data_IF_416172829856
#
_entry.id   IF_416172829856
#
_cell.length_a   1.000
_cell.length_b   1.000
_cell.length_c   1.000
_cell.angle_alpha   90.00
_cell.angle_beta   90.00
_cell.angle_gamma   90.00
#
_symmetry.space_group_name_H-M   'P 1'
#
loop_
_entity.id
_entity.type
_entity.pdbx_description
1 polymer ?
#
# COMPACT_ATOMS: atom_id res chain seq x y z
N UNK A 1 -3.87 0.97 -71.95
CA UNK A 1 -2.74 1.27 -70.93
C UNK A 1 -4.11 1.15 -69.74
N UNK A 2 -4.50 -0.05 -69.43
CA UNK A 2 -5.34 -0.26 -67.81
C UNK A 2 -4.72 -0.26 -66.50
N UNK A 3 -4.67 0.68 -66.01
CA UNK A 3 -3.93 0.98 -64.76
C UNK A 3 -4.92 0.19 -64.29
N UNK A 4 -4.37 -1.47 -63.78
CA UNK A 4 -5.30 -1.91 -62.69
C UNK A 4 -5.44 -1.43 -61.08
N UNK A 5 -6.38 -0.88 -60.32
CA UNK A 5 -6.70 -0.23 -59.30
C UNK A 5 -6.29 -1.89 -58.73
N UNK A 6 -5.20 -1.59 -57.64
CA UNK A 6 -4.53 -2.96 -56.73
C UNK A 6 -6.12 -2.77 -56.14
N UNK A 7 -7.15 -3.32 -55.80
CA UNK A 7 -8.05 -3.66 -55.14
C UNK A 7 -7.81 -4.39 -53.47
N UNK A 8 -7.86 -3.47 -52.71
CA UNK A 8 -8.56 -3.57 -51.41
C UNK A 8 -7.30 -4.90 -50.84
N UNK A 9 -5.87 -4.48 -50.65
CA UNK A 9 -5.06 -4.88 -49.85
C UNK A 9 -4.99 -4.43 -49.30
N UNK A 10 -4.63 -5.00 -47.63
CA UNK A 10 -4.68 -4.13 -46.35
C UNK A 10 -3.64 -4.80 -45.60
N UNK A 11 -2.82 -4.02 -46.07
CA UNK A 11 -1.39 -4.90 -45.44
C UNK A 11 -0.81 -4.73 -44.17
N UNK A 12 -1.42 -3.77 -43.23
CA UNK A 12 -1.40 -3.41 -41.69
C UNK A 12 -2.57 -4.87 -41.34
N UNK A 13 -3.33 -5.62 -41.72
CA UNK A 13 -4.54 -6.54 -41.23
C UNK A 13 -3.25 -7.89 -41.36
N UNK A 14 -2.31 -7.86 -42.13
CA UNK A 14 -1.36 -8.75 -42.57
C UNK A 14 -0.31 -9.29 -41.62
N UNK A 15 0.28 -7.87 -41.72
CA UNK A 15 1.14 -7.45 -40.81
C UNK A 15 1.21 -7.50 -39.47
N UNK A 16 0.39 -7.01 -39.04
CA UNK A 16 -0.32 -7.38 -37.42
C UNK A 16 0.11 -8.12 -36.36
N UNK A 17 0.02 -9.35 -36.77
CA UNK A 17 0.12 -10.58 -36.19
C UNK A 17 1.77 -10.76 -35.54
N UNK A 18 2.24 -10.38 -36.85
CA UNK A 18 3.77 -10.64 -36.57
C UNK A 18 4.53 -10.11 -35.88
N UNK A 19 3.84 -8.09 -35.83
CA UNK A 19 4.38 -7.04 -35.06
C UNK A 19 4.14 -7.60 -33.72
N UNK A 20 2.99 -8.05 -33.24
CA UNK A 20 2.35 -8.41 -31.87
C UNK A 20 3.43 -9.17 -31.48
N UNK A 21 3.73 -11.08 -32.28
CA UNK A 21 4.40 -11.29 -31.65
C UNK A 21 5.88 -11.32 -31.60
N UNK A 22 6.53 -10.04 -32.38
CA UNK A 22 7.64 -9.70 -32.20
C UNK A 22 7.62 -8.99 -30.38
N UNK A 23 6.53 -8.11 -30.56
CA UNK A 23 6.73 -7.17 -28.88
C UNK A 23 6.65 -8.86 -27.84
N UNK A 24 5.50 -9.37 -28.26
CA UNK A 24 5.70 -10.71 -27.30
C UNK A 24 6.97 -11.81 -26.91
N UNK A 25 7.54 -11.59 -27.84
CA UNK A 25 8.86 -12.55 -27.61
C UNK A 25 9.74 -11.43 -27.64
N UNK A 26 10.00 -10.09 -26.61
CA UNK A 26 10.52 -9.05 -26.33
C UNK A 26 11.04 -9.78 -24.82
N UNK A 27 12.31 -10.08 -24.33
CA UNK A 27 12.93 -10.81 -23.44
C UNK A 27 12.14 -9.87 -22.15
N UNK A 28 11.92 -8.47 -22.60
CA UNK A 28 11.36 -7.32 -21.11
C UNK A 28 9.91 -7.45 -21.20
N UNK A 29 9.32 -8.10 -22.02
CA UNK A 29 7.51 -8.33 -21.87
C UNK A 29 7.31 -9.19 -20.60
N UNK A 30 7.01 -8.42 -19.58
CA UNK A 30 6.24 -9.06 -18.59
C UNK A 30 5.02 -9.98 -19.01
N UNK A 31 4.45 -11.25 -17.82
CA UNK A 31 3.19 -11.89 -18.26
C UNK A 31 2.46 -10.87 -18.64
N UNK A 32 1.97 -10.19 -17.17
CA UNK A 32 1.22 -9.05 -17.71
C UNK A 32 1.12 -8.12 -18.94
N UNK A 33 1.82 -7.57 -19.34
CA UNK A 33 2.49 -6.60 -20.54
C UNK A 33 1.45 -8.03 -21.63
N UNK A 34 2.47 -8.76 -21.77
CA UNK A 34 1.65 -9.79 -23.11
C UNK A 34 0.37 -9.92 -22.94
N UNK A 35 -0.20 -9.98 -21.49
CA UNK A 35 -2.32 -9.85 -21.96
C UNK A 35 -2.79 -8.61 -22.14
N UNK A 36 -2.23 -7.61 -21.77
CA UNK A 36 -2.63 -6.52 -22.21
C UNK A 36 -2.81 -6.29 -23.85
N UNK A 37 -1.44 -6.80 -24.09
CA UNK A 37 -0.75 -6.39 -25.72
C UNK A 37 -1.64 -7.57 -26.38
N UNK A 38 -1.87 -8.91 -25.84
CA UNK A 38 -3.27 -9.93 -26.67
C UNK A 38 -4.84 -9.41 -26.26
N UNK A 39 -4.81 -8.18 -25.39
CA UNK A 39 -6.16 -7.61 -25.20
C UNK A 39 -6.45 -6.84 -26.33
N UNK A 40 -5.20 -5.58 -26.48
CA UNK A 40 -5.31 -4.91 -27.57
C UNK A 40 -5.09 -5.04 -29.37
N UNK A 41 -4.11 -5.90 -29.09
CA UNK A 41 -4.54 -6.83 -30.64
C UNK A 41 -6.43 -7.07 -30.84
N UNK A 42 -6.65 -8.00 -29.82
CA UNK A 42 -8.03 -7.59 -30.24
C UNK A 42 -8.94 -7.43 -30.51
N UNK A 43 -8.51 -6.01 -29.81
CA UNK A 43 -9.22 -4.95 -29.33
C UNK A 43 -9.22 -4.01 -31.23
N UNK A 44 -8.23 -3.75 -31.75
CA UNK A 44 -7.54 -3.99 -33.06
C UNK A 44 -7.98 -4.56 -34.02
N UNK A 45 -8.38 -5.94 -34.14
CA UNK A 45 -9.40 -6.72 -35.07
C UNK A 45 -10.44 -6.43 -34.91
N UNK A 46 -11.22 -6.24 -33.70
CA UNK A 46 -12.48 -5.67 -33.55
C UNK A 46 -12.73 -4.57 -34.12
N UNK A 47 -11.76 -3.70 -34.27
CA UNK A 47 -11.78 -2.15 -35.17
C UNK A 47 -11.87 -2.68 -37.05
N UNK A 48 -10.99 -3.28 -36.66
CA UNK A 48 -10.58 -3.88 -38.40
C UNK A 48 -11.84 -4.51 -38.87
N UNK A 49 -12.41 -5.22 -38.40
CA UNK A 49 -13.82 -5.92 -38.88
C UNK A 49 -14.99 -4.86 -39.31
N UNK A 50 -14.72 -3.31 -38.54
CA UNK A 50 -15.75 -2.29 -39.82
C UNK A 50 -14.91 -1.76 -41.02
N UNK A 51 -15.67 -1.59 -41.68
CA UNK A 51 -15.42 -1.58 -43.30
C UNK A 51 -14.79 -0.21 -43.20
N UNK A 52 -15.52 1.19 -42.47
CA UNK A 52 -15.52 2.54 -43.05
C UNK A 52 -13.53 2.52 -41.87
N UNK A 53 -13.59 1.72 -40.31
CA UNK A 53 -12.07 1.74 -39.82
C UNK A 53 -11.41 1.26 -40.70
N UNK A 54 -11.42 -0.01 -41.70
CA UNK A 54 -10.72 -0.93 -42.13
C UNK A 54 -9.97 -0.34 -43.59
N UNK A 55 -11.24 0.44 -44.17
CA UNK A 55 -10.64 0.68 -45.85
C UNK A 55 -10.01 1.86 -44.66
N UNK A 56 -9.78 3.15 -43.94
CA UNK A 56 -9.15 4.61 -43.52
C UNK A 56 -8.14 4.05 -42.97
N UNK A 57 -7.91 2.93 -42.52
CA UNK A 57 -6.27 2.77 -41.64
C UNK A 57 -5.98 1.24 -41.65
N UNK A 58 -6.37 0.40 -42.12
CA UNK A 58 -5.67 -0.64 -42.47
C UNK A 58 -5.01 -1.13 -44.02
N UNK A 59 -4.73 0.20 -44.58
CA UNK A 59 -3.71 0.22 -45.66
C UNK A 59 -2.64 0.26 -45.05
N UNK A 60 -1.80 0.28 -43.83
CA UNK A 60 -0.39 0.29 -43.73
C UNK A 60 -0.18 0.46 -42.22
N UNK A 61 0.58 -0.41 -41.65
CA UNK A 61 0.81 -0.22 -40.36
C UNK A 61 0.91 1.32 -39.70
N UNK A 62 1.45 2.33 -40.42
CA UNK A 62 1.79 3.72 -40.51
C UNK A 62 0.08 4.51 -39.98
N UNK A 63 -0.84 4.02 -40.86
CA UNK A 63 -2.12 4.88 -40.88
C UNK A 63 -2.69 4.16 -39.79
N UNK A 64 -2.55 2.86 -39.35
CA UNK A 64 -3.29 1.85 -37.99
C UNK A 64 -2.37 2.29 -37.09
N UNK A 65 -1.35 2.42 -36.78
CA UNK A 65 -0.83 2.97 -35.46
C UNK A 65 -0.33 4.00 -35.34
N UNK A 66 -0.60 4.90 -36.03
CA UNK A 66 -0.58 6.74 -36.25
C UNK A 66 -2.22 7.03 -35.62
N UNK A 67 -3.05 7.71 -36.82
CA UNK A 67 -4.22 8.29 -36.83
C UNK A 67 -5.19 6.91 -36.39
N UNK A 68 -5.08 6.12 -36.95
CA UNK A 68 -5.82 5.10 -36.63
C UNK A 68 -6.06 4.56 -35.20
N UNK A 69 -4.63 4.89 -34.25
CA UNK A 69 -4.72 4.49 -33.25
C UNK A 69 -5.61 5.33 -31.63
N UNK A 70 -5.33 6.73 -32.36
CA UNK A 70 -6.26 7.57 -32.00
C UNK A 70 -7.54 7.18 -32.02
N UNK A 71 -8.09 7.08 -33.43
CA UNK A 71 -9.64 6.26 -33.86
C UNK A 71 -9.65 5.65 -32.94
N UNK A 72 -9.25 4.17 -32.84
CA UNK A 72 -9.63 3.15 -32.06
C UNK A 72 -9.82 3.75 -30.45
N UNK A 73 -8.87 4.70 -30.20
CA UNK A 73 -8.89 4.68 -28.45
C UNK A 73 -10.43 5.52 -28.68
N UNK A 74 -10.99 6.38 -29.38
CA UNK A 74 -12.27 6.96 -29.40
C UNK A 74 -13.61 6.21 -29.88
N UNK A 75 -13.64 5.22 -30.83
CA UNK A 75 -13.96 3.96 -30.79
C UNK A 75 -14.70 3.60 -29.31
N UNK A 76 -13.23 3.40 -28.36
CA UNK A 76 -13.69 2.31 -27.65
C UNK A 76 -13.87 3.40 -26.10
N UNK A 77 -14.15 4.60 -26.15
CA UNK A 77 -14.26 5.70 -25.54
C UNK A 77 -15.66 5.84 -25.57
N UNK A 78 -16.17 5.82 -26.77
CA UNK A 78 -17.64 5.80 -27.05
C UNK A 78 -18.62 4.45 -26.85
N UNK A 79 -17.40 3.41 -26.24
CA UNK A 79 -18.00 1.72 -26.12
C UNK A 79 -18.75 1.35 -27.58
N UNK A 80 -18.35 1.89 -28.96
CA UNK A 80 -18.70 0.91 -29.96
C UNK A 80 -18.30 0.27 -30.39
N UNK A 81 -17.08 -0.18 -29.59
CA UNK A 81 -16.45 -1.94 -30.22
C UNK A 81 -16.91 -2.90 -28.85
N UNK A 82 -18.47 -2.68 -27.66
CA UNK A 82 -18.52 -3.09 -26.91
C UNK A 82 -19.64 -4.07 -27.49
N UNK A 83 -19.80 -5.50 -26.99
CA UNK A 83 -21.34 -6.04 -26.73
C UNK A 83 -22.30 -5.06 -26.71
N UNK A 84 -23.53 -5.34 -27.49
CA UNK A 84 -24.17 -4.62 -27.28
C UNK A 84 -25.22 -5.18 -25.60
N UNK A 85 -25.30 -3.81 -25.24
CA UNK A 85 -26.00 -4.12 -23.54
C UNK A 85 -25.15 -3.30 -22.44
N UNK A 86 -23.77 -2.66 -23.09
CA UNK A 86 -22.86 -2.20 -21.89
C UNK A 86 -22.46 -0.76 -22.47
N UNK A 87 -23.35 0.39 -22.76
CA UNK A 87 -23.50 1.41 -23.36
C UNK A 87 -23.61 2.37 -22.54
N UNK A 88 -22.87 2.00 -20.83
CA UNK A 88 -22.63 3.63 -20.32
C UNK A 88 -21.31 4.29 -21.22
N UNK A 89 -21.58 5.38 -21.19
CA UNK A 89 -20.34 6.30 -21.31
C UNK A 89 -19.77 6.85 -20.27
N UNK A 90 -18.15 6.23 -20.26
CA UNK A 90 -16.93 6.37 -19.16
C UNK A 90 -16.74 8.02 -19.31
N UNK A 91 -17.28 8.50 -17.91
CA UNK A 91 -16.94 9.37 -17.23
C UNK A 91 -15.26 9.43 -17.58
N UNK A 92 -14.49 10.10 -17.99
CA UNK A 92 -13.05 10.52 -18.26
C UNK A 92 -12.13 9.23 -18.53
N UNK A 93 -11.06 9.43 -18.41
CA UNK A 93 -9.84 8.72 -18.53
C UNK A 93 -9.52 7.45 -17.81
N UNK A 94 -10.16 5.97 -18.46
CA UNK A 94 -10.11 5.15 -17.64
C UNK A 94 -8.61 4.17 -17.61
N UNK A 95 -8.29 3.28 -16.34
CA UNK A 95 -7.08 2.46 -16.75
C UNK A 95 -6.98 1.94 -17.83
N UNK A 96 -7.95 1.10 -18.60
CA UNK A 96 -8.06 0.73 -19.66
C UNK A 96 -7.38 1.41 -20.91
N UNK A 97 -8.02 2.55 -21.26
CA UNK A 97 -7.92 3.34 -21.92
C UNK A 97 -6.24 4.07 -22.12
N UNK A 98 -5.45 4.19 -20.97
CA UNK A 98 -3.86 4.02 -20.58
C UNK A 98 -3.14 2.82 -20.83
N UNK A 99 -3.62 1.78 -20.48
CA UNK A 99 -2.90 0.90 -20.86
C UNK A 99 -3.32 0.24 -22.69
N UNK A 100 -4.47 0.38 -23.28
CA UNK A 100 -4.06 0.81 -24.74
C UNK A 100 -3.60 1.51 -25.15
N UNK A 101 -3.23 2.96 -24.69
CA UNK A 101 -2.69 4.13 -25.30
C UNK A 101 -0.87 3.23 -24.65
N UNK A 102 -0.54 2.57 -23.99
CA UNK A 102 0.78 2.27 -23.30
C UNK A 102 1.34 1.13 -24.44
N UNK A 103 0.14 0.22 -24.98
CA UNK A 103 0.66 -0.99 -25.77
C UNK A 103 0.95 -0.40 -27.35
N UNK A 104 -0.10 0.54 -27.48
CA UNK A 104 -0.27 1.13 -29.04
C UNK A 104 1.28 2.17 -29.21
N UNK A 105 1.82 2.07 -28.33
CA UNK A 105 2.92 3.16 -28.34
C UNK A 105 4.10 2.16 -28.43
N UNK A 106 4.26 0.83 -27.93
CA UNK A 106 4.96 -0.36 -28.14
C UNK A 106 4.69 -0.63 -29.42
N UNK A 107 3.71 -0.94 -29.40
CA UNK A 107 3.39 -1.48 -31.52
C UNK A 107 4.11 -0.10 -32.11
N UNK A 108 3.87 0.98 -32.19
CA UNK A 108 4.49 1.76 -33.22
C UNK A 108 5.29 1.80 -33.01
N UNK A 109 6.36 2.05 -31.96
CA UNK A 109 7.57 1.88 -31.78
C UNK A 109 8.38 0.70 -32.65
N UNK A 110 7.89 -0.71 -32.51
CA UNK A 110 7.99 -1.37 -32.90
C UNK A 110 8.36 -1.71 -34.24
N UNK A 111 6.86 -1.04 -35.04
CA UNK A 111 6.67 -0.87 -36.18
C UNK A 111 7.60 0.60 -37.14
N UNK A 112 8.39 1.01 -36.18
CA UNK A 112 9.11 2.52 -36.55
C UNK A 112 8.17 3.40 -37.12
N UNK A 113 6.92 3.61 -36.01
CA UNK A 113 5.75 4.58 -36.46
C UNK A 113 5.81 5.50 -35.29
N UNK A 114 6.22 7.18 -35.72
CA UNK A 114 6.37 8.00 -34.91
C UNK A 114 5.24 8.09 -33.72
N UNK A 115 5.50 7.81 -32.50
CA UNK A 115 4.89 8.01 -31.70
C UNK A 115 3.86 9.40 -31.30
N UNK A 116 4.47 10.24 -31.76
CA UNK A 116 3.88 11.43 -31.63
C UNK A 116 2.08 11.82 -32.14
N UNK A 117 2.07 10.72 -33.07
CA UNK A 117 0.22 10.92 -33.36
C UNK A 117 -0.75 10.33 -32.86
N UNK A 118 -0.03 9.86 -31.45
CA UNK A 118 -1.34 9.18 -30.86
C UNK A 118 -1.39 10.06 -29.64
N UNK A 119 -3.03 10.65 -29.54
CA UNK A 119 -3.55 11.47 -28.15
C UNK A 119 -3.16 10.52 -26.88
N UNK A 120 -2.85 10.88 -26.04
CA UNK A 120 -3.01 10.50 -24.64
C UNK A 120 -3.30 10.89 -23.47
N UNK A 121 -4.63 11.07 -23.25
CA UNK A 121 -5.23 11.88 -22.40
C UNK A 121 -4.14 11.67 -21.02
N UNK A 122 -3.93 12.22 -20.02
CA UNK A 122 -2.95 12.30 -18.82
C UNK A 122 -4.06 12.16 -17.82
N UNK A 123 -4.33 11.05 -17.29
CA UNK A 123 -5.51 11.17 -16.32
C UNK A 123 -5.21 12.14 -15.12
N UNK A 124 -6.19 13.25 -15.28
CA UNK A 124 -6.52 14.59 -13.49
C UNK A 124 -5.76 13.46 -12.84
N UNK A 125 -5.01 14.74 -12.15
CA UNK A 125 -4.26 13.80 -10.49
C UNK A 125 -5.75 13.20 -9.81
N UNK A 126 -5.53 12.18 -9.12
CA UNK A 126 -6.11 11.48 -7.73
C UNK A 126 -6.79 12.82 -7.01
N UNK A 127 -7.74 12.96 -6.94
CA UNK A 127 -7.82 14.16 -5.23
C UNK A 127 -7.44 13.61 -4.23
N UNK A 128 -6.92 14.95 -3.95
CA UNK A 128 -6.44 14.36 -2.15
C UNK A 128 -7.50 15.15 -1.03
N UNK A 129 -7.05 14.51 0.28
CA UNK A 129 -7.94 15.19 1.53
C UNK A 129 -7.45 15.91 1.46
N UNK A 130 -7.85 17.74 1.78
CA UNK A 130 -7.55 18.59 2.08
C UNK A 130 -7.23 18.20 3.52
N UNK A 131 -6.07 19.64 3.82
CA UNK A 131 -5.85 19.46 5.42
C UNK A 131 -6.51 19.61 6.21
N UNK A 132 -7.25 20.82 6.28
CA UNK A 132 -8.75 20.61 7.23
C UNK A 132 -9.46 19.33 7.60
N UNK A 133 -9.77 18.86 6.84
CA UNK A 133 -10.48 17.39 6.91
C UNK A 133 -9.71 16.42 7.21
N UNK A 134 -8.23 16.40 6.88
CA UNK A 134 -7.26 15.38 7.72
C UNK A 134 -7.05 15.65 9.18
N UNK A 135 -7.26 17.40 9.43
CA UNK A 135 -6.77 17.25 10.46
C UNK A 135 -8.21 17.59 11.78
N UNK A 136 -9.27 17.34 11.03
CA UNK A 136 -10.35 16.71 11.42
C UNK A 136 -10.94 15.66 11.86
N UNK A 137 -10.77 14.78 10.45
CA UNK A 137 -10.23 13.13 10.78
C UNK A 137 -9.45 12.59 11.94
N UNK A 138 -8.14 13.04 12.10
CA UNK A 138 -7.38 13.01 13.28
C UNK A 138 -8.43 13.03 14.42
N UNK A 139 -8.91 14.32 14.66
CA UNK A 139 -9.35 14.78 15.95
C UNK A 139 -10.41 13.75 16.50
N UNK A 140 -11.31 13.31 15.36
CA UNK A 140 -12.22 12.61 15.82
C UNK A 140 -11.78 10.82 15.60
N UNK A 141 -10.74 10.64 15.39
CA UNK A 141 -10.00 9.53 15.61
C UNK A 141 -9.70 9.21 16.87
N UNK A 142 -9.78 10.41 17.71
CA UNK A 142 -9.24 10.26 18.77
C UNK A 142 -10.05 9.94 19.61
N UNK A 143 -11.11 10.40 19.53
CA UNK A 143 -12.57 10.20 20.26
C UNK A 143 -13.33 8.64 20.30
N UNK A 144 -12.78 8.32 19.07
CA UNK A 144 -13.74 7.01 18.97
C UNK A 144 -12.58 5.95 19.55
N UNK A 145 -11.46 6.13 19.23
CA UNK A 145 -10.05 5.49 19.89
C UNK A 145 -10.65 5.35 21.28
N UNK A 146 -10.84 6.36 22.36
CA UNK A 146 -11.11 6.62 23.26
C UNK A 146 -12.47 6.19 23.88
N UNK A 147 -13.45 5.64 23.15
CA UNK A 147 -14.67 5.09 23.62
C UNK A 147 -13.82 3.46 23.31
N UNK A 148 -12.86 2.81 22.96
CA UNK A 148 -12.84 1.20 23.12
C UNK A 148 -13.76 0.36 21.92
N UNK A 149 -13.92 0.81 20.85
CA UNK A 149 -14.99 0.36 20.32
C UNK A 149 -14.89 -1.50 20.44
N UNK A 150 -16.41 -1.96 20.75
CA UNK A 150 -16.09 -3.55 20.42
C UNK A 150 -16.67 -3.89 19.18
N UNK A 151 -17.22 -3.10 18.40
CA UNK A 151 -17.36 -3.11 17.01
C UNK A 151 -16.30 -3.73 16.08
N UNK A 152 -16.07 -5.46 15.63
CA UNK A 152 -14.57 -5.09 14.99
C UNK A 152 -14.08 -4.29 13.69
N UNK A 153 -15.73 -3.80 12.81
CA UNK A 153 -15.18 -3.28 11.46
C UNK A 153 -14.54 -2.04 12.05
N UNK A 154 -15.34 -1.29 13.08
CA UNK A 154 -14.80 -0.25 13.33
C UNK A 154 -13.32 -0.26 14.31
N UNK A 155 -13.22 -0.81 15.35
CA UNK A 155 -11.77 -0.94 16.08
C UNK A 155 -10.66 -1.23 15.01
N UNK A 156 -11.30 -2.59 13.70
CA UNK A 156 -9.93 -2.45 12.52
C UNK A 156 -9.73 -1.54 11.54
N UNK A 157 -11.02 -0.61 11.18
CA UNK A 157 -10.88 0.74 10.76
C UNK A 157 -10.07 1.59 11.37
N UNK A 158 -10.14 1.93 12.69
CA UNK A 158 -9.22 2.87 13.68
C UNK A 158 -7.64 2.92 13.09
N UNK A 159 -7.49 1.26 13.70
CA UNK A 159 -6.42 1.04 13.18
C UNK A 159 -5.61 1.16 11.68
N UNK A 160 -6.72 0.77 10.68
CA UNK A 160 -6.58 1.24 9.19
C UNK A 160 -5.81 2.55 8.72
N UNK A 161 -7.38 3.58 9.55
CA UNK A 161 -6.86 4.80 8.98
C UNK A 161 -5.24 5.68 9.72
N UNK A 162 -5.34 5.37 11.24
CA UNK A 162 -4.28 5.79 11.90
C UNK A 162 -3.08 5.16 11.03
N UNK A 163 -2.35 4.37 10.72
CA UNK A 163 -1.55 3.21 10.21
C UNK A 163 -1.63 4.49 8.69
N UNK A 164 -2.83 4.66 7.98
CA UNK A 164 -2.36 5.80 6.75
C UNK A 164 -1.75 6.65 7.04
N UNK A 165 -2.47 7.52 8.06
CA UNK A 165 -2.16 8.73 8.05
C UNK A 165 -0.95 8.77 8.80
N UNK A 166 -0.19 8.17 9.80
CA UNK A 166 1.28 7.90 10.24
C UNK A 166 2.23 7.16 9.00
N UNK A 167 2.03 6.71 8.25
CA UNK A 167 2.73 5.97 7.41
C UNK A 167 2.69 5.75 6.15
N UNK A 168 1.61 6.47 5.96
CA UNK A 168 1.05 6.54 4.51
C UNK A 168 1.55 5.14 3.34
N UNK A 169 1.04 3.61 3.80
CA UNK A 169 1.37 2.47 3.51
C UNK A 169 -0.26 2.16 2.24
N UNK A 170 0.20 1.83 1.49
CA UNK A 170 -0.87 1.26 0.37
C UNK A 170 -1.68 -0.08 0.67
N UNK A 171 -3.19 0.18 0.37
CA UNK A 171 -3.55 -1.15 0.37
C UNK A 171 -3.29 -2.74 0.75
N UNK A 172 -2.42 -2.91 -0.38
CA UNK A 172 -1.68 -3.83 -0.70
C UNK A 172 -0.16 -4.05 0.43
N UNK A 173 0.67 -2.92 1.02
CA UNK A 173 1.19 -3.23 2.02
C UNK A 173 1.12 -3.16 3.47
N UNK A 174 -0.49 -2.64 3.65
CA UNK A 174 -1.58 -2.64 4.67
C UNK A 174 -1.51 -4.40 5.17
N UNK A 175 -2.23 -4.71 3.71
CA UNK A 175 -2.29 -6.48 3.90
C UNK A 175 -1.22 -7.45 3.85
N UNK A 176 0.11 -6.49 4.14
CA UNK A 176 0.94 -8.25 4.51
C UNK A 176 1.39 -7.33 5.52
N UNK A 177 1.15 -6.46 6.44
CA UNK A 177 1.54 -6.37 8.02
C UNK A 177 1.04 -7.37 8.63
N UNK A 178 1.64 -7.87 9.18
CA UNK A 178 1.50 -8.60 10.05
C UNK A 178 1.47 -8.50 11.89
N UNK A 179 1.79 -9.07 13.01
CA UNK A 179 1.88 -8.62 14.11
C UNK A 179 3.23 -8.82 14.53
N UNK A 180 4.32 -9.32 14.09
CA UNK A 180 5.24 -9.28 13.69
C UNK A 180 6.32 -8.25 13.83
N UNK A 181 5.42 -7.07 12.52
CA UNK A 181 5.81 -5.84 12.38
C UNK A 181 5.65 -4.65 13.19
N UNK A 182 4.60 -5.27 14.29
CA UNK A 182 4.35 -3.84 15.30
C UNK A 182 5.59 -4.07 16.22
N UNK A 183 6.33 -2.78 16.69
CA UNK A 183 7.17 -2.44 18.19
C UNK A 183 6.64 -2.95 19.01
N UNK A 184 7.16 -3.72 19.98
CA UNK A 184 6.83 -4.27 21.42
C UNK A 184 6.03 -3.43 22.27
N UNK A 185 6.13 -2.03 22.38
CA UNK A 185 5.28 -1.18 22.71
C UNK A 185 4.23 -0.76 21.98
N UNK A 186 4.20 -1.43 20.54
CA UNK A 186 3.33 -0.49 19.70
C UNK A 186 3.76 0.61 18.98
N UNK A 187 4.43 1.49 19.86
CA UNK A 187 4.81 2.79 19.13
C UNK A 187 5.35 2.76 17.63
N UNK A 188 5.89 1.83 17.10
CA UNK A 188 6.98 2.14 15.57
C UNK A 188 5.54 0.65 15.15
N UNK A 189 6.12 1.40 13.71
CA UNK A 189 5.35 -0.13 12.43
C UNK A 189 6.46 -0.40 11.31
N UNK A 190 6.74 -1.94 10.81
CA UNK A 190 6.98 -2.15 10.10
C UNK A 190 6.94 -2.09 8.51
N UNK A 191 7.27 -1.37 7.32
CA UNK A 191 6.46 -1.21 6.91
C UNK A 191 7.30 -1.71 5.33
N UNK A 192 6.84 -3.15 4.73
CA UNK A 192 6.98 -3.70 3.67
C UNK A 192 6.95 -2.21 1.82
N UNK A 193 8.08 -1.79 1.93
CA UNK A 193 7.66 -0.74 0.42
C UNK A 193 7.37 -2.22 -0.45
N UNK A 194 6.49 -2.00 -1.51
CA UNK A 194 6.76 -2.60 -2.50
C UNK A 194 6.42 -1.36 -3.81
N UNK A 195 7.77 -1.13 -4.59
CA UNK A 195 7.61 -0.25 -5.20
C UNK A 195 6.97 -0.69 -6.82
N UNK A 196 6.16 0.16 -7.06
CA UNK A 196 5.37 0.06 -7.96
C UNK A 196 6.23 -0.19 -9.77
N UNK A 197 6.20 -1.08 -10.90
CA UNK A 197 6.88 -0.72 -11.84
C UNK A 197 8.52 -0.95 -11.48
N UNK A 198 8.84 -1.41 -10.58
CA UNK A 198 10.22 -1.77 -10.46
C UNK A 198 10.46 -3.47 -10.81
N UNK A 199 10.84 -4.16 -11.92
CA UNK A 199 11.12 -5.41 -11.49
C UNK A 199 11.70 -6.07 -11.07
N UNK A 200 12.50 -5.57 -10.09
CA UNK A 200 13.60 -6.00 -8.95
C UNK A 200 12.60 -6.41 -8.01
N UNK A 201 12.99 -7.47 -7.03
CA UNK A 201 12.07 -8.19 -5.59
C UNK A 201 12.77 -7.30 -4.34
N UNK A 202 13.30 -6.31 -4.78
CA UNK A 202 13.89 -4.62 -3.70
C UNK A 202 12.76 -4.37 -3.30
N UNK A 203 12.18 -4.96 -1.96
CA UNK A 203 11.37 -4.49 -0.87
C UNK A 203 12.12 -3.96 0.05
N UNK A 204 11.67 -2.63 -0.03
CA UNK A 204 12.59 -1.54 1.28
C UNK A 204 11.67 -1.57 2.63
N UNK A 205 12.36 -2.39 3.28
CA UNK A 205 11.51 -2.33 4.97
C UNK A 205 11.84 -0.91 5.53
N UNK A 206 10.74 0.03 5.63
CA UNK A 206 10.63 1.07 6.52
C UNK A 206 10.07 1.00 8.03
N UNK A 207 10.69 1.61 8.92
CA UNK A 207 9.87 1.63 10.51
C UNK A 207 9.77 3.20 10.74
N UNK A 208 8.22 2.99 11.33
CA UNK A 208 7.76 4.54 11.12
C UNK A 208 7.06 4.20 12.25
N UNK A 209 7.39 5.74 12.79
CA UNK A 209 6.92 6.17 14.24
C UNK A 209 5.10 6.12 14.16
N UNK A 210 4.50 5.52 14.69
CA UNK A 210 2.88 5.63 15.07
C UNK A 210 2.25 6.72 15.87
N UNK A 211 1.53 7.47 15.89
CA UNK A 211 0.75 8.46 16.94
C UNK A 211 0.15 7.19 18.49
N UNK A 212 0.35 8.01 19.01
CA UNK A 212 -0.82 7.79 20.53
C UNK A 212 -2.07 7.25 20.23
N UNK A 213 -2.81 7.87 19.31
CA UNK A 213 -3.83 7.77 18.83
C UNK A 213 -4.39 6.36 17.83
N UNK A 214 -2.63 5.63 16.72
CA UNK A 214 -2.81 4.43 16.12
C UNK A 214 -2.40 3.64 17.36
N UNK A 215 -1.66 3.92 18.47
CA UNK A 215 -0.83 3.22 19.58
C UNK A 215 -2.39 2.30 20.11
N UNK A 216 -3.49 3.33 20.80
CA UNK A 216 -4.76 3.06 21.21
C UNK A 216 -5.87 2.16 20.94
N UNK A 217 -5.52 2.53 19.21
CA UNK A 217 -6.27 1.86 18.31
C UNK A 217 -5.65 0.06 18.00
N UNK A 218 -4.72 0.55 17.93
CA UNK A 218 -3.85 -1.35 17.94
C UNK A 218 -4.38 -2.42 19.62
N UNK A 219 -4.06 -1.37 20.40
CA UNK A 219 -4.67 -1.83 21.83
C UNK A 219 -6.11 -2.33 21.93
N UNK A 220 -7.07 -1.38 20.84
CA UNK A 220 -7.98 -1.98 20.93
C UNK A 220 -8.33 -2.84 20.21
N UNK A 221 -7.79 -3.35 19.14
CA UNK A 221 -7.59 -3.91 18.01
C UNK A 221 -7.41 -5.61 18.17
N UNK A 222 -6.07 -5.11 18.85
CA UNK A 222 -5.32 -6.69 19.44
C UNK A 222 -6.69 -7.74 19.93
N UNK A 223 -7.39 -7.93 21.21
CA UNK A 223 -8.06 -8.28 22.18
C UNK A 223 -8.72 -8.84 20.95
N UNK A 224 -9.60 -7.93 20.31
CA UNK A 224 -10.66 -8.59 19.07
C UNK A 224 -10.29 -9.35 18.55
N UNK A 225 -9.05 -9.25 17.67
CA UNK A 225 -8.51 -9.93 16.79
C UNK A 225 -8.31 -11.41 17.28
N UNK A 226 -7.92 -11.38 18.09
CA UNK A 226 -7.25 -12.55 19.14
C UNK A 226 -9.07 -13.70 18.90
N UNK A 227 -9.90 -13.33 19.34
CA UNK A 227 -11.27 -13.26 19.21
C UNK A 227 -11.98 -14.23 17.82
N UNK A 228 -11.13 -13.14 16.97
CA UNK A 228 -11.64 -13.88 15.39
C UNK A 228 -10.79 -14.42 15.32
N UNK A 229 -9.74 -15.11 15.34
CA UNK A 229 -8.77 -16.17 14.87
C UNK A 229 -8.64 -17.06 15.84
N UNK A 230 -9.90 -17.44 16.81
CA UNK A 230 -9.34 -18.21 18.32
C UNK A 230 -9.70 -19.58 17.48
N UNK A 231 -10.71 -19.88 16.69
CA UNK A 231 -11.21 -21.23 16.10
C UNK A 231 -9.90 -21.73 14.33
N UNK A 232 -9.39 -20.95 14.29
CA UNK A 232 -8.23 -20.88 12.43
C UNK A 232 -7.52 -21.90 12.81
N UNK A 233 -7.19 -22.43 12.04
CA UNK A 233 -5.41 -23.70 11.91
C UNK A 233 -5.09 -22.89 11.03
N UNK A 234 -3.57 -23.10 10.82
CA UNK A 234 -2.79 -22.79 10.97
C UNK A 234 -2.33 -21.13 10.48
N UNK A 235 -1.35 -20.35 10.12
CA UNK A 235 -0.44 -19.09 10.30
C UNK A 235 -1.83 -18.51 10.61
N UNK A 236 -1.72 -17.21 11.89
CA UNK A 236 -2.35 -16.80 11.95
C UNK A 236 -1.59 -14.90 12.24
N UNK A 237 -0.34 -14.85 11.47
CA UNK A 237 0.31 -13.60 11.89
C UNK A 237 -0.30 -12.10 10.92
N UNK A 238 -1.49 -12.24 10.48
CA UNK A 238 -2.04 -11.12 9.63
C UNK A 238 -2.41 -10.42 10.35
N UNK A 239 -1.96 -9.12 10.52
CA UNK A 239 -2.70 -7.64 11.32
C UNK A 239 -4.33 -7.61 11.28
N UNK A 240 -4.52 -7.17 10.20
CA UNK A 240 -5.75 -7.30 9.64
C UNK A 240 -6.31 -8.56 8.79
N UNK A 241 -7.64 -8.88 9.75
CA UNK A 241 -8.58 -10.40 9.06
C UNK A 241 -9.77 -10.12 9.32
N UNK A 242 -10.50 -10.29 8.52
CA UNK A 242 -12.11 -10.52 8.44
C UNK A 242 -13.02 -10.49 9.66
N UNK A 243 -13.89 -9.99 9.41
CA UNK A 243 -14.74 -10.08 10.80
C UNK A 243 -16.14 -10.65 10.41
N UNK A 244 -16.25 -11.58 9.07
CA UNK A 244 -16.70 -12.75 8.45
C UNK A 244 -18.49 -12.16 7.97
N UNK A 245 -17.77 -11.09 6.78
CA UNK A 245 -19.23 -10.39 5.99
C UNK A 245 -19.35 -11.23 4.75
N UNK A 246 -20.88 -11.50 4.11
CA UNK A 246 -20.64 -12.57 2.93
C UNK A 246 -19.70 -13.30 2.91
N UNK A 247 -19.32 -13.89 1.65
CA UNK A 247 -18.26 -14.91 1.85
C UNK A 247 -17.07 -15.07 2.36
N UNK A 248 -16.72 -14.34 3.12
CA UNK A 248 -15.01 -14.04 3.74
C UNK A 248 -15.79 -15.18 5.42
N UNK A 249 -14.52 -15.82 5.26
CA UNK A 249 -14.76 -16.53 6.40
C UNK A 249 -13.96 -15.77 7.72
N UNK A 250 -14.43 -15.33 9.01
CA UNK A 250 -13.72 -15.08 9.79
C UNK A 250 -12.76 -14.89 10.31
N UNK A 251 -11.78 -14.15 10.75
CA UNK A 251 -10.77 -14.53 10.86
C UNK A 251 -9.76 -14.39 10.35
N UNK A 252 -9.63 -14.54 8.51
CA UNK A 252 -8.87 -14.63 7.44
C UNK A 252 -7.91 -13.46 7.16
N UNK A 253 -6.83 -13.34 6.93
CA UNK A 253 -6.02 -12.51 6.20
C UNK A 253 -7.22 -11.83 4.94
N UNK A 254 -6.87 -10.40 5.71
CA UNK A 254 -7.42 -9.63 4.32
C UNK A 254 -7.03 -9.26 3.43
N UNK A 255 -7.40 -9.61 1.79
CA UNK A 255 -6.84 -9.07 1.13
C UNK A 255 -6.77 -7.51 0.29
N UNK A 256 -6.20 -7.31 -0.16
CA UNK A 256 -6.95 -6.03 -0.84
C UNK A 256 -8.25 -5.45 -1.02
N UNK A 257 -9.43 -6.28 -2.06
CA UNK A 257 -11.23 -6.32 -2.38
C UNK A 257 -11.23 -6.38 -0.95
N UNK A 258 -10.97 -7.23 0.00
CA UNK A 258 -11.93 -7.25 0.90
C UNK A 258 -11.18 -6.03 2.31
N UNK A 259 -10.12 -5.48 1.85
CA UNK A 259 -9.74 -3.96 2.40
C UNK A 259 -10.42 -3.55 2.14
N UNK A 260 -10.59 -3.20 0.74
CA UNK A 260 -11.68 -1.60 0.17
C UNK A 260 -12.94 -1.95 1.24
N UNK A 261 -13.32 -3.09 0.25
CA UNK A 261 -15.08 -3.18 0.44
C UNK A 261 -15.47 -2.73 1.88
N UNK A 262 -14.50 -3.74 2.72
CA UNK A 262 -14.59 -3.29 4.25
C UNK A 262 -15.02 -2.02 4.69
N UNK A 263 -13.67 -1.28 4.05
CA UNK A 263 -13.49 -0.18 4.43
C UNK A 263 -14.43 1.15 4.27
N UNK A 264 -15.36 1.26 2.87
CA UNK A 264 -16.63 1.89 2.25
C UNK A 264 -17.68 1.71 2.97
N UNK A 265 -17.76 0.33 3.69
CA UNK A 265 -19.28 -0.30 4.25
C UNK A 265 -18.94 0.48 5.46
N UNK A 266 -18.07 0.15 6.58
CA UNK A 266 -17.63 1.31 7.56
C UNK A 266 -17.36 2.77 7.40
N UNK A 267 -17.03 3.24 6.58
CA UNK A 267 -16.83 4.67 6.09
C UNK A 267 -18.52 5.18 5.78
N UNK A 268 -19.30 4.20 5.33
CA UNK A 268 -20.92 4.43 5.08
C UNK A 268 -21.64 4.20 6.46
N UNK A 269 -21.57 3.59 6.78
CA UNK A 269 -22.31 3.12 8.56
C UNK A 269 -22.14 4.45 9.77
N UNK A 270 -20.44 4.82 9.43
CA UNK A 270 -19.87 5.87 10.42
C UNK A 270 -20.62 7.16 9.93
N UNK A 271 -20.89 7.94 8.45
CA UNK A 271 -21.69 8.77 7.70
C UNK A 271 -23.31 8.79 8.22
N UNK A 272 -23.77 7.59 8.13
CA UNK A 272 -24.85 7.46 8.40
C UNK A 272 -25.53 7.38 9.87
N UNK A 273 -24.38 7.24 10.53
CA UNK A 273 -24.67 7.10 12.14
C UNK A 273 -24.35 8.84 12.53
N UNK A 274 -23.64 9.58 12.31
CA UNK A 274 -23.13 10.93 12.16
C UNK A 274 -24.46 11.79 11.50
N UNK A 275 -24.60 11.27 10.73
CA UNK A 275 -26.39 12.28 10.41
C UNK A 275 -27.19 11.67 11.12
N UNK A 276 -27.53 10.16 11.43
CA UNK A 276 -28.95 10.12 12.38
C UNK A 276 -28.83 11.08 13.50
N UNK A 277 -27.47 11.21 14.32
CA UNK A 277 -27.51 12.50 15.20
C UNK A 277 -27.62 13.80 15.09
N UNK A 278 -28.35 13.94 14.00
CA UNK A 278 -28.04 15.22 13.59
C UNK A 278 -26.84 16.40 13.16
N UNK A 279 -25.71 15.63 13.34
CA UNK A 279 -24.62 15.85 13.30
C UNK A 279 -23.72 16.48 11.65
N UNK A 280 -23.50 17.55 11.28
CA UNK A 280 -23.39 17.74 10.18
C UNK A 280 -21.66 17.03 9.31
N UNK A 281 -22.07 16.11 8.44
CA UNK A 281 -20.84 15.48 7.62
C UNK A 281 -19.51 15.49 7.54
N UNK A 282 -19.13 14.61 8.71
CA UNK A 282 -17.75 14.51 8.66
C UNK A 282 -17.31 13.93 7.38
N UNK A 283 -16.19 14.69 7.02
CA UNK A 283 -15.45 14.52 5.88
C UNK A 283 -14.46 13.55 5.81
N UNK A 284 -15.15 12.04 5.72
CA UNK A 284 -14.41 10.49 5.44
C UNK A 284 -14.06 10.96 4.53
N UNK A 285 -12.42 10.09 4.14
CA UNK A 285 -12.05 9.79 2.83
C UNK A 285 -12.95 8.95 1.75
N UNK A 286 -13.47 8.83 0.70
CA UNK A 286 -13.85 7.97 -0.20
C UNK A 286 -13.36 6.98 -0.20
N UNK A 287 -11.63 7.19 -0.13
CA UNK A 287 -10.88 5.68 -0.70
C UNK A 287 -9.51 6.22 0.57
N UNK A 288 -9.05 4.74 0.91
CA UNK A 288 -7.56 4.71 1.66
C UNK A 288 -6.40 5.72 0.60
N UNK A 289 -6.33 5.34 -0.71
CA UNK A 289 -5.95 5.98 -1.95
C UNK A 289 -6.07 7.88 -1.36
N UNK A 290 -7.16 8.48 -1.72
CA UNK A 290 -7.19 9.60 -1.12
C UNK A 290 -6.43 10.10 0.20
N UNK A 291 -6.87 9.46 1.14
CA UNK A 291 -6.18 10.12 2.56
C UNK A 291 -4.58 10.13 2.74
N UNK A 292 -4.40 8.38 1.51
CA UNK A 292 -2.65 8.26 1.60
C UNK A 292 -1.85 9.50 0.63
N UNK A 293 -2.53 10.08 -0.79
CA UNK A 293 -2.20 11.03 -1.03
C UNK A 293 -2.20 12.34 -0.46
N UNK A 294 -3.20 12.93 0.38
CA UNK A 294 -2.92 13.88 1.40
C UNK A 294 -1.78 13.77 2.09
N UNK A 295 -1.17 12.84 2.88
CA UNK A 295 -0.36 12.10 3.39
C UNK A 295 0.62 12.85 2.75
N UNK A 296 0.90 12.02 2.07
CA UNK A 296 1.94 12.62 0.60
C UNK A 296 2.12 13.58 0.41
N UNK A 297 1.50 14.70 -0.08
CA UNK A 297 1.26 16.05 -0.31
C UNK A 297 1.74 16.72 0.99
N UNK A 298 1.22 16.72 1.94
CA UNK A 298 2.01 17.22 3.30
C UNK A 298 3.17 17.19 3.36
N UNK A 299 3.72 15.78 3.24
CA UNK A 299 5.21 15.48 3.31
C UNK A 299 6.45 16.08 2.52
N UNK A 300 5.71 16.56 0.99
CA UNK A 300 6.22 16.63 -0.09
C UNK A 300 6.70 18.11 0.35
N UNK A 301 5.35 18.80 0.76
CA UNK A 301 5.41 20.30 1.46
C UNK A 301 6.55 20.30 2.13
N UNK A 302 6.95 19.45 3.69
CA UNK A 302 7.71 19.24 4.48
C UNK A 302 8.74 19.38 3.97
N UNK A 303 9.46 18.53 2.81
CA UNK A 303 10.49 18.38 2.54
C UNK A 303 10.68 19.57 1.55
N UNK A 304 10.16 20.34 0.76
CA UNK A 304 10.66 21.28 0.08
C UNK A 304 10.92 22.72 0.55
N UNK A 305 10.19 22.97 2.43
CA UNK A 305 10.52 23.65 2.86
C UNK A 305 12.10 23.54 3.98
N UNK A 306 12.09 22.37 4.12
CA UNK A 306 13.30 22.14 4.39
C UNK A 306 14.86 22.03 4.10
N UNK A 307 14.18 21.79 2.39
CA UNK A 307 15.29 22.39 1.85
C UNK A 307 15.47 23.85 1.33
N UNK A 308 14.75 24.36 2.39
CA UNK A 308 15.04 25.73 2.10
C UNK A 308 15.50 26.52 3.12
N UNK A 309 16.16 25.25 4.20
CA UNK A 309 16.51 25.61 5.67
C UNK A 309 15.47 25.84 6.90
N UNK A 310 14.62 25.75 6.49
CA UNK A 310 13.84 25.07 8.07
C UNK A 310 14.06 23.97 8.73
N UNK A 311 13.91 23.88 10.36
CA UNK A 311 14.35 22.61 11.32
C UNK A 311 14.38 21.43 10.97
N UNK A 312 15.11 20.75 11.17
CA UNK A 312 14.93 19.07 11.17
C UNK A 312 13.17 18.25 11.63
N UNK A 313 12.86 17.55 10.70
CA UNK A 313 11.73 17.04 10.36
C UNK A 313 11.77 16.00 12.01
N UNK A 314 10.25 16.24 12.46
CA UNK A 314 9.90 15.19 12.92
C UNK A 314 9.34 13.90 12.54
N UNK A 315 9.01 14.34 11.39
CA UNK A 315 8.16 13.20 10.08
C UNK A 315 9.16 12.15 9.41
N UNK A 316 9.37 11.25 9.78
CA UNK A 316 10.26 10.27 8.44
C UNK A 316 10.34 9.07 9.25
N UNK A 317 10.38 7.83 8.41
CA UNK A 317 10.87 6.95 9.31
C UNK A 317 12.34 6.65 9.92
N UNK A 318 11.75 6.04 11.18
CA UNK A 318 13.04 6.11 12.05
C UNK A 318 14.42 5.44 11.87
N UNK A 319 13.51 4.09 10.95
CA UNK A 319 14.84 3.06 10.48
C UNK A 319 14.22 3.11 8.89
N UNK A 320 15.41 2.85 8.05
CA UNK A 320 15.13 2.78 6.39
C UNK A 320 16.45 1.18 6.36
N UNK A 321 15.16 -0.15 6.31
CA UNK A 321 16.63 -1.35 6.28
C UNK A 321 16.46 -0.99 4.18
N UNK A 322 17.41 -0.84 3.82
CA UNK A 322 17.67 -0.66 2.21
C UNK A 322 18.12 -2.01 1.61
N UNK A 323 17.94 -3.03 1.44
CA UNK A 323 18.24 -4.33 0.79
C UNK A 323 19.40 -4.07 -0.17
N UNK A 324 19.79 -2.65 -0.48
CA UNK A 324 20.90 -2.39 -1.70
C UNK A 324 21.81 -1.83 -0.59
N UNK A 325 21.93 -1.81 0.70
CA UNK A 325 23.12 -1.66 1.18
C UNK A 325 24.13 -2.51 1.53
N UNK A 326 25.48 -2.40 1.50
CA UNK A 326 26.31 -3.49 1.63
C UNK A 326 25.96 -4.45 3.44
N UNK A 327 26.11 -5.73 2.64
CA UNK A 327 25.43 -6.66 4.07
C UNK A 327 25.92 -6.41 5.11
N UNK A 328 27.82 -6.19 5.47
CA UNK A 328 28.34 -6.06 6.59
C UNK A 328 28.22 -4.53 7.20
N UNK A 329 27.55 -3.64 6.64
CA UNK A 329 26.98 -2.44 7.01
C UNK A 329 26.16 -2.99 7.79
N UNK A 330 24.81 -3.18 7.59
CA UNK A 330 24.14 -3.49 7.88
C UNK A 330 23.74 -4.86 9.29
N UNK A 331 24.26 -5.93 9.09
CA UNK A 331 25.23 -6.50 10.22
C UNK A 331 25.53 -5.71 11.38
N UNK A 332 26.41 -4.87 10.72
CA UNK A 332 27.74 -4.33 12.22
C UNK A 332 26.32 -3.55 12.74
N UNK A 333 25.47 -2.94 12.08
CA UNK A 333 24.25 -1.61 13.11
C UNK A 333 23.49 -2.55 13.52
N UNK A 334 23.02 -3.54 13.06
CA UNK A 334 22.35 -4.83 13.84
C UNK A 334 22.98 -5.08 15.33
N UNK A 335 24.38 -5.87 15.28
CA UNK A 335 24.86 -5.89 16.11
C UNK A 335 25.38 -4.79 17.33
N UNK A 336 25.32 -3.78 17.06
CA UNK A 336 25.41 -2.19 17.68
C UNK A 336 24.21 -2.31 18.13
N UNK A 337 23.21 -2.65 17.67
CA UNK A 337 21.82 -2.17 18.41
C UNK A 337 21.79 -3.33 19.12
N UNK A 338 22.16 -4.40 19.35
CA UNK A 338 21.67 -5.69 19.99
C UNK A 338 22.53 -5.79 21.32
N UNK A 339 23.52 -4.96 21.09
CA UNK A 339 24.55 -4.65 22.09
C UNK A 339 24.19 -3.60 22.99
N UNK A 340 23.66 -2.85 22.37
CA UNK A 340 22.65 -1.82 23.86
C UNK A 340 21.19 -2.22 24.15
N UNK A 341 21.02 -3.26 24.08
CA UNK A 341 19.91 -4.36 24.74
C UNK A 341 20.72 -4.94 25.60
N UNK A 342 21.78 -5.57 25.36
CA UNK A 342 22.21 -6.22 26.82
C UNK A 342 22.95 -5.34 28.00
N UNK A 343 23.35 -4.21 27.04
CA UNK A 343 23.82 -2.45 28.08
C UNK A 343 22.70 -2.54 28.89
N UNK A 344 21.63 -2.03 28.21
CA UNK A 344 20.70 -1.29 28.79
C UNK A 344 19.78 -2.59 30.12
N UNK A 345 19.87 -3.89 29.86
CA UNK A 345 19.44 -5.04 30.74
C UNK A 345 20.14 -4.58 32.02
N UNK A 346 21.71 -4.62 31.79
CA UNK A 346 22.26 -4.90 32.63
C UNK A 346 22.13 -3.47 33.97
N UNK A 347 22.69 -2.42 32.97
CA UNK A 347 21.59 -0.67 33.52
C UNK A 347 20.39 -0.68 34.38
N UNK A 348 19.44 -1.33 33.61
CA UNK A 348 17.75 -1.42 34.54
C UNK A 348 18.29 -2.53 35.66
N UNK A 349 18.79 -3.35 36.09
CA UNK A 349 19.08 -4.53 36.86
C UNK A 349 19.84 -3.37 38.29
N UNK A 350 20.76 -2.97 37.53
CA UNK A 350 21.57 -2.21 38.36
C UNK A 350 20.91 -0.76 39.20
N UNK A 351 19.80 -0.73 38.03
CA UNK A 351 19.61 0.48 38.76
C UNK A 351 18.37 -0.13 39.83
N UNK A 352 17.85 -0.99 39.39
CA UNK A 352 16.81 -1.75 40.46
C UNK A 352 17.21 -2.11 41.65
N UNK A 353 18.27 -2.99 41.60
CA UNK A 353 19.05 -3.35 43.11
C UNK A 353 19.44 -1.94 44.15
N UNK A 354 19.79 -0.68 43.11
CA UNK A 354 20.36 0.50 44.25
C UNK A 354 19.04 1.04 44.67
N UNK A 355 17.88 1.04 43.92
CA UNK A 355 16.42 1.61 44.33
C UNK A 355 15.71 0.90 45.08
N UNK A 356 14.91 1.83 46.38
CA UNK A 356 14.20 1.47 47.12
C UNK A 356 12.48 0.32 46.65
N UNK A 357 12.36 1.61 45.39
CA UNK A 357 11.02 1.63 44.52
C UNK A 357 10.98 1.18 43.15
N UNK A 358 10.18 1.05 42.27
CA UNK A 358 10.14 1.00 40.99
C UNK A 358 9.39 2.38 40.37
N UNK A 359 9.20 3.26 41.43
CA UNK A 359 9.07 4.70 40.95
C UNK A 359 10.12 5.39 41.03
N UNK A 360 11.40 5.16 41.55
CA UNK A 360 12.78 5.78 41.20
C UNK A 360 13.10 6.60 40.15
N UNK A 361 13.48 7.93 39.85
CA UNK A 361 13.83 8.50 38.85
C UNK A 361 14.61 7.94 37.99
N UNK A 362 15.45 6.59 38.72
CA UNK A 362 17.14 6.08 38.22
C UNK A 362 16.31 5.07 37.09
N UNK A 363 15.60 4.03 37.85
CA UNK A 363 14.45 3.18 37.67
C UNK A 363 13.92 3.10 36.30
N UNK A 364 13.23 4.10 35.95
CA UNK A 364 12.80 5.11 35.27
C UNK A 364 13.42 5.19 34.37
N UNK A 365 14.17 6.08 34.10
CA UNK A 365 15.41 6.32 32.99
C UNK A 365 16.03 5.23 32.63
N UNK A 366 16.67 3.86 33.46
CA UNK A 366 16.67 2.96 32.95
C UNK A 366 16.03 2.08 31.84
N UNK A 367 14.52 1.88 32.64
CA UNK A 367 13.12 1.52 31.92
C UNK A 367 13.07 1.86 30.43
N UNK A 368 13.19 3.68 30.69
CA UNK A 368 12.76 3.85 28.70
C UNK A 368 14.13 3.91 28.03
N UNK A 369 15.58 3.52 28.65
CA UNK A 369 16.60 3.33 27.62
C UNK A 369 16.75 2.45 27.23
N UNK A 370 15.89 0.92 28.00
CA UNK A 370 15.97 -0.22 27.73
C UNK A 370 14.92 -0.57 26.65
N UNK A 371 13.65 0.15 26.74
CA UNK A 371 12.25 0.05 25.49
C UNK A 371 13.10 0.77 24.62
N UNK A 372 13.84 2.09 24.35
CA UNK A 372 14.33 2.43 23.29
C UNK A 372 15.35 1.73 22.84
N UNK A 373 16.32 0.77 23.55
CA UNK A 373 16.94 -0.09 23.13
C UNK A 373 16.33 -0.97 22.38
N UNK A 374 15.79 -2.10 22.81
CA UNK A 374 14.66 -3.06 22.62
C UNK A 374 13.73 -2.33 21.01
N UNK A 375 13.53 -1.51 21.20
CA UNK A 375 12.57 -1.06 20.13
C UNK A 375 13.05 -0.89 18.10
N UNK A 376 14.54 -0.37 18.49
CA UNK A 376 16.06 -0.27 18.00
C UNK A 376 16.59 -1.35 17.47
N UNK A 377 16.59 -2.30 18.37
CA UNK A 377 17.24 -3.80 17.59
C UNK A 377 15.88 -4.18 17.54
N UNK A 378 14.96 -4.80 18.03
CA UNK A 378 13.59 -5.37 16.81
C UNK A 378 13.54 -4.51 15.61
N UNK A 379 13.62 -3.18 15.41
CA UNK A 379 13.19 -2.46 14.24
C UNK A 379 14.40 -2.94 12.83
N UNK A 380 15.42 -3.70 13.33
CA UNK A 380 16.40 -4.38 12.46
C UNK A 380 16.24 -5.90 12.29
N UNK A 381 15.66 -6.17 12.92
CA UNK A 381 15.21 -7.64 13.43
C UNK A 381 13.89 -8.21 13.36
N UNK A 382 13.94 -9.45 14.28
CA UNK A 382 12.60 -9.98 14.59
C UNK A 382 12.11 -10.14 16.28
N UNK A 383 10.87 -10.36 16.86
CA UNK A 383 10.35 -10.19 18.01
C UNK A 383 11.16 -11.69 18.78
N UNK A 384 11.48 -12.62 17.55
CA UNK A 384 12.04 -13.91 18.22
C UNK A 384 13.48 -13.97 18.55
N UNK A 385 14.53 -13.13 17.99
CA UNK A 385 15.50 -12.57 18.15
C UNK A 385 16.02 -11.62 19.64
N UNK A 386 15.10 -10.70 19.29
CA UNK A 386 14.35 -9.70 20.87
C UNK A 386 14.24 -10.26 21.80
N UNK A 387 13.58 -11.07 21.74
CA UNK A 387 13.06 -12.01 23.07
C UNK A 387 14.12 -13.29 23.77
N UNK A 388 14.62 -13.54 22.63
CA UNK A 388 15.95 -14.26 22.98
C UNK A 388 17.40 -13.90 23.59
N UNK A 389 17.17 -12.53 22.93
CA UNK A 389 18.37 -11.63 23.87
C UNK A 389 18.23 -11.58 24.96
N UNK A 390 16.83 -10.86 25.20
CA UNK A 390 16.69 -10.29 26.85
C UNK A 390 16.47 -11.11 27.43
N UNK A 391 16.56 -12.78 27.07
CA UNK A 391 16.49 -13.67 28.06
C UNK A 391 17.61 -14.19 28.34
N UNK A 392 18.92 -14.16 26.92
CA UNK A 392 20.18 -14.49 27.64
C UNK A 392 20.84 -13.22 28.36
N UNK A 393 20.07 -11.65 28.14
CA UNK A 393 20.67 -11.18 29.17
C UNK A 393 20.29 -10.97 30.64
N UNK A 394 19.29 -11.86 31.09
CA UNK A 394 18.66 -12.34 32.13
C UNK A 394 17.41 -11.62 32.30
N UNK A 395 16.62 -10.92 31.20
CA UNK A 395 15.99 -10.34 31.79
C UNK A 395 14.26 -11.33 32.03
N UNK A 396 13.68 -11.37 33.28
CA UNK A 396 12.69 -12.16 33.61
C UNK A 396 11.54 -12.02 32.40
N UNK A 397 10.71 -12.89 32.46
CA UNK A 397 9.42 -12.75 31.69
C UNK A 397 8.66 -11.47 32.23
N UNK A 398 8.22 -11.44 33.96
CA UNK A 398 8.02 -10.55 34.23
C UNK A 398 8.06 -8.97 33.93
N UNK A 399 9.38 -9.00 33.62
CA UNK A 399 9.99 -7.79 33.69
C UNK A 399 10.14 -7.16 31.92
N UNK A 400 8.96 -8.11 30.97
CA UNK A 400 9.55 -8.19 29.81
C UNK A 400 8.18 -6.37 29.06
N UNK A 401 7.51 -6.01 30.19
CA UNK A 401 6.49 -4.64 30.47
C UNK A 401 8.45 -3.79 30.73
N UNK A 402 9.17 -3.98 30.97
CA UNK A 402 10.03 -3.12 31.38
C UNK A 402 11.07 -2.65 29.98
N UNK A 403 10.85 -4.11 29.31
CA UNK A 403 11.70 -3.30 28.02
C UNK A 403 10.59 -3.46 26.69
N UNK A 404 9.17 -3.06 27.40
CA UNK A 404 8.32 -2.24 26.56
C UNK A 404 7.18 -3.05 26.11
N UNK A 405 7.15 -4.33 25.98
CA UNK A 405 6.48 -5.60 25.20
C UNK A 405 4.69 -5.72 26.16
N UNK A 406 4.03 -5.23 25.89
CA UNK A 406 2.66 -5.06 26.10
C UNK A 406 2.12 -6.30 26.26
N UNK A 407 1.47 -6.39 27.21
CA UNK A 407 0.42 -7.78 27.20
C UNK A 407 -0.08 -8.18 25.71
N UNK A 408 -1.30 -7.52 25.22
CA UNK A 408 -2.00 -7.13 24.24
C UNK A 408 -0.88 -7.80 22.99
N UNK A 409 0.49 -7.48 22.97
CA UNK A 409 1.10 -7.66 21.73
C UNK A 409 1.91 -9.14 22.06
N UNK A 410 2.48 -9.91 23.08
CA UNK A 410 2.71 -10.88 23.16
C UNK A 410 1.82 -12.02 23.24
N UNK A 411 0.67 -11.86 23.63
CA UNK A 411 -0.50 -12.60 23.49
C UNK A 411 -0.67 -12.78 21.92
N UNK A 412 -1.22 -11.85 21.07
CA UNK A 412 -1.42 -11.87 20.05
C UNK A 412 -0.04 -12.41 19.45
N UNK A 413 1.17 -12.16 19.52
CA UNK A 413 2.61 -12.97 19.50
C UNK A 413 2.75 -14.78 19.26
N UNK A 414 2.32 -15.34 20.37
CA UNK A 414 1.98 -16.53 21.11
C UNK A 414 0.78 -16.88 20.11
N UNK A 415 -0.34 -16.63 19.59
CA UNK A 415 -1.28 -17.00 18.98
C UNK A 415 -1.17 -17.15 17.63
N UNK A 416 -0.50 -16.21 16.79
CA UNK A 416 0.36 -15.90 15.66
C UNK A 416 0.86 -16.89 14.63
#
# INVERSE_FOLDING_TARGET
MSTSTDEGRYPAVEELPALVQKVLDDPDTTNSVADHVRWVYRTICKALEREDYKERYGTSLRELLGPGATALCELTENGELRLRGFKNNPKGVTASQRRRSSVLRRLAREAGVPSGAIYYPKPPRKPTMPAWARSQLHNELKELVGYAPSDPGLARMLVVVGLVLDAAPRTGELCTCGIADLAPDLSWVKIIRNPQAVSSDLHLTEVWPVSPITQAALENWLPIRAQLIAGLQGSKSALLVSHGHGAYRRGTPLGRKGLIESYVAQVGDLKGAVTRAGGKGWELPEGLEQLRLGVQEQRSAYTAEQAAGSKTPHWGPAVKLNPLLPEDLEKKKTAAAMAKVVQAVDAFHAARASAGDETDPTVLRARRTLREATRAAWARTDHTATLKLLHQAKLANDDLAAAGYTENLLDALERS
#
